data_IF_609740402031
#
_entry.id   IF_609740402031
#
_cell.length_a   1.000
_cell.length_b   1.000
_cell.length_c   1.000
_cell.angle_alpha   90.00
_cell.angle_beta   90.00
_cell.angle_gamma   90.00
#
_symmetry.space_group_name_H-M   'P 1'
#
loop_
_entity.id
_entity.type
_entity.pdbx_description
1 polymer ?
#
# COMPACT_ATOMS: atom_id res chain seq x y z
N UNK A 1 4.59 1.65 24.35
CA UNK A 1 5.40 1.85 23.34
C UNK A 1 5.09 1.18 21.81
N UNK A 2 4.42 -0.48 21.81
CA UNK A 2 4.26 -0.70 20.51
C UNK A 2 2.90 0.25 20.11
N UNK A 3 2.27 0.58 20.67
CA UNK A 3 0.69 2.01 20.48
C UNK A 3 1.48 3.10 19.11
N UNK A 4 2.91 3.41 19.87
CA UNK A 4 3.27 4.37 19.69
C UNK A 4 4.27 4.00 18.01
N UNK A 5 4.24 3.00 18.23
CA UNK A 5 5.07 2.37 16.60
C UNK A 5 3.85 1.75 15.72
N UNK A 6 2.72 1.28 16.18
CA UNK A 6 1.65 0.85 14.82
C UNK A 6 1.12 2.50 14.65
N UNK A 7 0.85 3.57 15.66
CA UNK A 7 0.72 4.81 15.18
C UNK A 7 1.41 5.60 13.92
N UNK A 8 2.96 5.45 14.65
CA UNK A 8 3.99 5.82 13.26
C UNK A 8 3.48 5.04 11.73
N UNK A 9 3.88 4.01 12.14
CA UNK A 9 3.10 2.90 10.72
C UNK A 9 2.45 3.24 9.76
N UNK A 10 0.91 3.85 10.82
CA UNK A 10 0.15 3.98 10.37
C UNK A 10 0.29 5.76 9.26
N UNK A 11 0.78 6.64 9.86
CA UNK A 11 1.08 7.59 9.40
C UNK A 11 2.06 7.26 8.31
N UNK A 12 2.96 6.99 8.19
CA UNK A 12 3.88 6.82 6.88
C UNK A 12 3.04 5.85 5.92
N UNK A 13 2.21 5.21 5.83
CA UNK A 13 1.60 4.18 5.07
C UNK A 13 0.70 5.13 4.09
N UNK A 14 -0.37 5.94 4.89
CA UNK A 14 -0.67 7.18 4.57
C UNK A 14 -0.24 8.25 3.57
N UNK A 15 0.87 8.36 3.96
CA UNK A 15 1.85 9.08 3.10
C UNK A 15 2.35 8.17 2.26
N UNK A 16 2.54 6.98 2.37
CA UNK A 16 3.19 6.31 0.97
C UNK A 16 1.60 5.85 0.26
N UNK A 17 0.65 5.94 0.70
CA UNK A 17 -0.31 5.54 -0.36
C UNK A 17 -0.63 6.51 -1.26
N UNK A 18 -0.67 7.83 -0.99
CA UNK A 18 -1.20 8.85 -1.23
C UNK A 18 0.02 9.04 -2.67
N UNK A 19 1.14 8.91 -2.43
CA UNK A 19 2.29 9.04 -2.80
C UNK A 19 2.18 8.07 -4.37
N UNK A 20 1.67 7.00 -3.87
CA UNK A 20 1.71 5.79 -5.17
C UNK A 20 0.17 6.13 -6.12
N UNK A 21 -0.85 6.42 -5.42
CA UNK A 21 -1.76 7.29 -5.79
C UNK A 21 -1.32 8.15 -6.60
N UNK A 22 -0.43 8.95 -6.63
CA UNK A 22 0.08 10.49 -7.22
C UNK A 22 0.88 9.79 -8.38
N UNK A 23 1.82 8.84 -8.26
CA UNK A 23 2.45 8.17 -9.29
C UNK A 23 1.45 7.85 -10.61
N UNK A 24 0.70 7.27 -9.74
CA UNK A 24 -0.66 6.26 -11.04
C UNK A 24 -1.06 7.54 -11.73
N UNK A 25 -1.50 8.66 -11.07
CA UNK A 25 -2.06 9.93 -11.60
C UNK A 25 -1.34 10.45 -12.89
N UNK A 26 -0.50 10.50 -12.71
CA UNK A 26 0.99 11.30 -13.41
C UNK A 26 1.13 9.95 -14.67
N UNK A 27 1.59 8.58 -14.28
CA UNK A 27 1.44 8.10 -15.94
C UNK A 27 0.29 8.22 -16.15
N UNK A 28 0.38 8.39 -17.85
CA UNK A 28 -0.87 8.65 -18.86
C UNK A 28 -1.54 7.24 -18.56
N UNK A 29 -2.08 6.25 -17.66
CA UNK A 29 -2.83 4.94 -17.13
C UNK A 29 -4.39 5.64 -17.48
N UNK A 30 -5.05 4.57 -17.56
CA UNK A 30 -6.39 4.47 -17.35
C UNK A 30 -6.27 5.10 -15.57
N UNK A 31 -7.24 5.80 -15.55
CA UNK A 31 -8.11 6.81 -13.95
C UNK A 31 -8.88 4.97 -13.26
N UNK A 32 -8.73 3.41 -14.13
CA UNK A 32 -9.18 2.60 -13.25
C UNK A 32 -8.03 2.22 -12.50
N UNK A 33 -6.90 2.34 -12.33
CA UNK A 33 -5.74 1.59 -11.93
C UNK A 33 -5.70 2.34 -10.33
N UNK A 34 -5.72 3.95 -10.94
CA UNK A 34 -5.71 4.69 -9.58
C UNK A 34 -6.64 4.86 -8.99
N UNK A 35 -7.86 4.78 -9.40
CA UNK A 35 -9.04 4.50 -8.78
C UNK A 35 -8.86 3.03 -7.84
N UNK A 36 -8.67 2.01 -8.37
CA UNK A 36 -8.57 0.60 -7.42
C UNK A 36 -7.40 0.79 -6.75
N UNK A 37 -5.86 1.05 -6.83
CA UNK A 37 -5.48 1.40 -5.35
C UNK A 37 -6.19 2.22 -4.45
N UNK A 38 -6.53 3.04 -4.59
CA UNK A 38 -7.41 4.06 -3.90
C UNK A 38 -8.83 3.13 -3.19
N UNK A 39 -9.46 2.52 -3.60
CA UNK A 39 -10.55 1.60 -3.40
C UNK A 39 -9.90 0.54 -1.75
N UNK A 40 -8.70 0.01 -2.45
CA UNK A 40 -8.08 -0.67 -1.57
C UNK A 40 -7.51 -0.14 -0.71
N UNK A 41 -6.96 0.70 -0.58
CA UNK A 41 -6.64 2.05 0.81
C UNK A 41 -7.64 2.44 1.69
N UNK A 42 -8.74 2.90 0.70
CA UNK A 42 -9.69 3.42 1.45
C UNK A 42 -10.69 2.58 2.32
N UNK A 43 -10.55 0.97 2.11
CA UNK A 43 -11.00 0.30 2.97
C UNK A 43 -10.31 -0.58 4.02
N UNK A 44 -9.27 -0.04 3.92
CA UNK A 44 -7.73 -1.22 4.98
C UNK A 44 -7.08 0.17 5.92
N UNK A 45 -7.25 1.75 5.46
CA UNK A 45 -6.88 2.34 6.58
C UNK A 45 -7.36 2.75 7.25
N UNK A 46 -9.05 2.38 7.50
CA UNK A 46 -9.64 2.65 8.67
C UNK A 46 -9.34 1.63 9.55
N UNK A 47 -9.82 0.32 8.94
CA UNK A 47 -9.37 -0.69 9.65
C UNK A 47 -7.95 -0.81 10.08
N UNK A 48 -7.11 -0.27 9.96
CA UNK A 48 -5.90 0.53 10.69
C UNK A 48 -5.46 1.10 11.52
N UNK A 49 -6.73 1.89 11.34
CA UNK A 49 -6.95 2.82 12.28
C UNK A 49 -7.20 3.06 13.73
N UNK A 50 -8.68 1.80 12.94
CA UNK A 50 -9.12 1.39 14.88
C UNK A 50 -8.07 0.01 15.16
N UNK A 51 -7.19 -0.82 14.86
CA UNK A 51 -6.49 -1.44 15.91
C UNK A 51 -5.01 -1.22 15.77
N UNK A 52 -5.09 0.43 15.78
CA UNK A 52 -3.66 0.91 16.23
C UNK A 52 -3.39 0.31 17.84
N UNK A 53 -4.22 0.44 18.25
CA UNK A 53 -4.48 -0.17 19.96
C UNK A 53 -4.11 -1.46 20.00
N UNK A 54 -3.71 -2.11 19.29
CA UNK A 54 -3.88 -3.89 19.28
C UNK A 54 -2.83 -4.12 18.34
N UNK A 55 -1.46 -4.23 18.23
CA UNK A 55 -0.47 -4.42 18.20
C UNK A 55 -0.84 -5.50 16.73
N UNK A 56 -0.97 -6.65 17.04
CA UNK A 56 -1.03 -8.06 16.75
C UNK A 56 -2.22 -8.33 15.24
N UNK A 57 -3.07 -7.41 16.03
CA UNK A 57 -4.23 -6.89 14.87
C UNK A 57 -3.95 -6.24 13.81
N UNK A 58 -3.27 -5.19 14.52
CA UNK A 58 -2.37 -4.13 13.50
C UNK A 58 -1.34 -4.62 12.47
N UNK A 59 -0.84 -5.45 12.58
CA UNK A 59 0.47 -6.25 11.90
C UNK A 59 -0.35 -7.02 11.32
N UNK A 60 -1.22 -7.79 11.43
CA UNK A 60 -2.23 -8.83 10.41
C UNK A 60 -2.77 -7.87 9.62
N UNK A 61 -3.62 -7.12 9.92
CA UNK A 61 -4.22 -6.32 8.75
C UNK A 61 -3.32 -5.03 8.06
N UNK A 62 -2.61 -4.81 8.59
CA UNK A 62 -1.09 -4.03 7.53
C UNK A 62 -1.02 -5.61 6.83
N UNK A 63 -0.30 -6.67 6.78
CA UNK A 63 0.14 -7.77 5.90
C UNK A 63 -1.01 -7.88 4.74
N UNK A 64 -2.29 -8.16 5.20
CA UNK A 64 -3.48 -8.35 4.19
C UNK A 64 -3.41 -6.97 3.42
N UNK A 65 -3.44 -5.92 3.96
CA UNK A 65 -3.42 -4.60 2.85
C UNK A 65 -2.21 -4.43 1.93
N UNK A 66 -1.33 -5.04 2.60
CA UNK A 66 0.06 -4.99 1.19
C UNK A 66 0.17 -6.07 0.35
N UNK A 67 -0.48 -6.91 1.13
CA UNK A 67 -0.74 -8.55 -0.04
C UNK A 67 -1.73 -8.33 -1.33
N UNK A 68 -3.01 -7.44 -0.92
CA UNK A 68 -4.16 -7.49 -1.48
C UNK A 68 -3.73 -6.00 -2.61
N UNK A 69 -2.84 -5.31 -2.50
CA UNK A 69 -2.22 -4.23 -3.32
C UNK A 69 -1.11 -5.30 -4.19
N UNK A 70 -0.49 -6.05 -3.82
CA UNK A 70 0.84 -6.49 -4.46
C UNK A 70 -0.23 -7.63 -5.20
N UNK A 71 -0.92 -8.62 -4.92
CA UNK A 71 -1.96 -9.07 -6.18
C UNK A 71 -2.07 -8.51 -7.27
N UNK A 72 -3.19 -7.56 -6.69
CA UNK A 72 -3.75 -5.96 -7.83
C UNK A 72 -2.51 -6.32 -8.74
N UNK A 73 -1.88 -5.62 -8.12
CA UNK A 73 -0.71 -5.15 -9.02
C UNK A 73 0.39 -6.44 -9.92
N UNK A 74 0.11 -7.74 -9.30
CA UNK A 74 1.01 -8.75 -10.27
C UNK A 74 -0.40 -9.52 -11.37
N UNK A 75 -1.51 -9.29 -11.14
CA UNK A 75 -2.37 -9.51 -11.59
C UNK A 75 -2.45 -8.47 -13.44
N UNK A 76 -2.46 -6.97 -12.78
CA UNK A 76 -2.25 -6.12 -13.89
C UNK A 76 -1.21 -6.12 -14.54
N UNK A 77 0.21 -6.93 -13.99
CA UNK A 77 1.37 -6.96 -14.82
C UNK A 77 0.82 -7.86 -15.89
N UNK A 78 0.09 -8.51 -15.59
CA UNK A 78 -0.39 -10.12 -16.62
C UNK A 78 -1.13 -9.70 -17.81
N UNK A 79 -1.75 -8.24 -17.38
CA UNK A 79 -2.86 -8.00 -18.23
C UNK A 79 -2.88 -6.98 -19.41
N UNK A 80 -1.28 -6.68 -19.32
CA UNK A 80 -1.02 -4.98 -19.65
C UNK A 80 0.05 -4.88 -20.66
N UNK A 81 0.15 -3.77 -21.50
CA UNK A 81 1.01 -3.12 -22.45
C UNK A 81 2.10 -2.56 -21.63
N UNK A 82 3.35 -2.35 -22.29
CA UNK A 82 4.95 -1.97 -21.74
C UNK A 82 4.86 -0.98 -20.47
N UNK A 83 3.75 -0.30 -20.43
CA UNK A 83 3.66 1.29 -19.96
C UNK A 83 3.00 0.73 -18.83
N UNK A 84 1.73 0.00 -18.62
CA UNK A 84 1.37 -0.35 -17.23
C UNK A 84 2.13 -1.67 -16.52
N UNK A 85 3.07 -2.59 -17.43
CA UNK A 85 4.00 -3.13 -16.74
C UNK A 85 5.46 -2.51 -16.34
N UNK A 86 5.67 -1.26 -16.72
CA UNK A 86 6.60 -0.25 -16.26
C UNK A 86 6.32 0.18 -14.84
N UNK A 87 5.21 0.64 -14.64
CA UNK A 87 3.88 1.30 -13.73
C UNK A 87 3.82 -0.13 -12.34
N UNK A 88 3.50 -1.36 -12.84
CA UNK A 88 3.53 -1.84 -11.84
C UNK A 88 4.82 -2.14 -11.06
N UNK A 89 5.61 -2.27 -11.84
CA UNK A 89 6.65 -2.58 -11.13
C UNK A 89 7.63 -1.33 -10.70
N UNK A 90 6.96 0.09 -10.78
CA UNK A 90 7.54 1.12 -10.30
C UNK A 90 6.38 0.79 -8.42
N UNK A 91 5.09 0.62 -8.63
CA UNK A 91 4.51 0.41 -7.33
C UNK A 91 4.90 -0.59 -6.51
N UNK A 92 5.04 -1.65 -7.21
CA UNK A 92 5.75 -2.91 -6.09
C UNK A 92 7.06 -2.42 -5.81
N UNK A 93 7.73 -1.66 -6.43
CA UNK A 93 9.33 -1.52 -5.39
C UNK A 93 8.69 -0.55 -4.98
N UNK A 94 7.87 0.44 -4.70
CA UNK A 94 7.08 1.52 -3.79
C UNK A 94 6.68 0.39 -2.34
N UNK A 95 5.68 -0.64 -2.63
CA UNK A 95 5.14 -1.27 -1.93
C UNK A 95 6.26 -1.99 -1.30
N UNK A 96 7.56 -1.71 -1.87
CA UNK A 96 8.84 -3.15 -1.01
C UNK A 96 9.35 -2.31 0.13
N UNK A 97 9.72 -1.14 -0.67
CA UNK A 97 9.97 0.14 0.59
C UNK A 97 9.63 0.52 1.49
N UNK A 98 7.91 0.65 1.09
CA UNK A 98 7.04 0.13 2.79
C UNK A 98 7.35 -0.57 3.30
N UNK A 99 7.42 -1.82 2.90
CA UNK A 99 7.44 -3.24 3.50
C UNK A 99 8.95 -2.86 4.33
N UNK A 100 9.71 -2.34 3.99
CA UNK A 100 11.06 -2.63 4.44
C UNK A 100 11.35 -1.53 5.60
N UNK A 101 10.83 -0.21 5.47
CA UNK A 101 10.50 0.75 6.38
C UNK A 101 10.02 0.82 7.53
N UNK A 102 9.18 -0.53 7.50
CA UNK A 102 7.76 -0.66 8.50
C UNK A 102 8.46 -1.90 9.02
N UNK A 103 8.74 -2.69 8.83
CA UNK A 103 9.68 -3.80 9.01
C UNK A 103 10.58 -3.47 10.37
N UNK A 104 11.29 -2.42 9.81
CA UNK A 104 12.46 -1.91 10.54
C UNK A 104 11.52 -1.23 11.58
N UNK A 105 10.25 -0.56 11.89
CA UNK A 105 9.86 0.33 13.17
C UNK A 105 9.16 -0.69 13.68
N UNK A 106 8.77 -2.06 13.14
CA UNK A 106 7.99 -3.23 14.09
C UNK A 106 8.98 -3.75 14.60
N UNK A 107 10.07 -4.06 14.51
CA UNK A 107 11.25 -4.74 15.31
C UNK A 107 12.04 -3.79 16.56
#
# INVERSE_FOLDING_TARGET
MQIAESREVLVQLRSDVSNWIATSERCDLSPFYSRKISQISHKALPSLQDCVGDYDQFCLNYSLFIDEVRNALMFWRHCGDAVLLAFCNLILIKVRQSEHKIDCLIV
#
